data_IF_745214655893
#
_entry.id   IF_745214655893
#
_cell.length_a   1.000
_cell.length_b   1.000
_cell.length_c   1.000
_cell.angle_alpha   90.00
_cell.angle_beta   90.00
_cell.angle_gamma   90.00
#
_symmetry.space_group_name_H-M   'P 1'
#
loop_
_entity.id
_entity.type
_entity.pdbx_description
1 polymer ?
#
# COMPACT_ATOMS: atom_id res chain seq x y z
N UNK A 1 -9.98 28.68 -23.79
CA UNK A 1 -10.52 28.66 -22.23
C UNK A 1 -9.40 29.69 -21.57
N UNK A 2 -9.90 30.68 -20.59
CA UNK A 2 -9.07 31.71 -20.07
C UNK A 2 -8.31 31.09 -19.22
N UNK A 3 -6.69 31.75 -18.27
CA UNK A 3 -6.32 31.54 -17.51
C UNK A 3 -6.72 31.19 -16.17
N UNK A 4 -7.45 31.94 -15.78
CA UNK A 4 -8.60 31.48 -14.66
C UNK A 4 -9.04 30.42 -14.60
N UNK A 5 -9.98 30.21 -15.64
CA UNK A 5 -10.52 28.70 -15.89
C UNK A 5 -9.72 27.46 -15.78
N UNK A 6 -8.48 27.72 -16.47
CA UNK A 6 -7.75 26.87 -16.86
C UNK A 6 -6.96 26.37 -15.57
N UNK A 7 -6.48 27.20 -14.73
CA UNK A 7 -6.12 27.03 -13.26
C UNK A 7 -7.12 26.20 -12.13
N UNK A 8 -8.16 26.70 -11.97
CA UNK A 8 -9.23 26.50 -11.35
C UNK A 8 -9.67 25.20 -11.65
N UNK A 9 -9.70 24.72 -13.26
CA UNK A 9 -9.89 23.13 -13.07
C UNK A 9 -8.72 22.30 -12.84
N UNK A 10 -7.77 22.47 -13.31
CA UNK A 10 -5.95 21.48 -13.28
C UNK A 10 -5.82 21.37 -11.12
N UNK A 11 -6.33 22.41 -10.53
CA UNK A 11 -6.19 22.22 -9.48
C UNK A 11 -7.14 21.89 -8.94
N UNK A 12 -8.47 21.59 -8.92
CA UNK A 12 -9.56 20.59 -8.30
C UNK A 12 -9.61 19.97 -9.12
N UNK A 13 -8.96 19.46 -10.33
CA UNK A 13 -8.62 17.83 -10.37
C UNK A 13 -7.44 17.11 -9.89
N UNK A 14 -6.28 18.04 -9.77
CA UNK A 14 -5.22 17.72 -8.81
C UNK A 14 -5.21 17.58 -6.90
N UNK A 15 -6.46 18.28 -6.96
CA UNK A 15 -6.82 17.93 -5.16
C UNK A 15 -8.05 16.87 -5.26
N UNK A 16 -8.86 16.72 -5.94
CA UNK A 16 -9.36 15.49 -6.13
C UNK A 16 -8.72 14.32 -6.13
N UNK A 17 -7.74 13.87 -7.42
CA UNK A 17 -7.00 13.01 -7.18
C UNK A 17 -6.04 13.19 -5.99
N UNK A 18 -5.03 13.63 -5.13
CA UNK A 18 -4.52 13.52 -3.83
C UNK A 18 -5.28 13.01 -2.74
N UNK A 19 -6.60 13.60 -2.79
CA UNK A 19 -7.40 13.38 -1.96
C UNK A 19 -8.20 12.00 -1.71
N UNK A 20 -8.39 11.29 -2.51
CA UNK A 20 -8.83 10.10 -2.85
C UNK A 20 -7.86 9.01 -2.79
N UNK A 21 -6.94 9.45 -3.91
CA UNK A 21 -6.46 8.47 -4.69
C UNK A 21 -4.70 8.23 -3.81
N UNK A 22 -4.36 9.00 -2.96
CA UNK A 22 -2.70 9.47 -2.40
C UNK A 22 -2.98 9.04 -0.96
N UNK A 23 -3.48 10.14 -0.18
CA UNK A 23 -3.07 11.22 0.75
C UNK A 23 -4.03 10.11 2.12
N UNK A 24 -5.19 9.66 2.36
CA UNK A 24 -6.19 9.50 3.24
C UNK A 24 -6.23 8.12 3.26
N UNK A 25 -6.46 7.08 3.59
CA UNK A 25 -6.86 5.88 4.53
C UNK A 25 -8.59 5.50 3.91
N UNK A 26 -8.78 4.36 3.61
CA UNK A 26 -10.39 3.75 3.54
C UNK A 26 -10.49 3.80 4.70
N UNK A 27 -12.15 4.42 5.51
CA UNK A 27 -12.27 3.91 7.14
C UNK A 27 -12.42 2.26 7.32
N UNK A 28 -12.79 1.87 5.85
CA UNK A 28 -13.22 0.43 6.32
C UNK A 28 -12.03 -1.07 6.08
N UNK A 29 -10.97 -0.48 5.30
CA UNK A 29 -9.95 -1.36 5.79
C UNK A 29 -8.85 -0.40 6.19
N UNK A 30 -8.55 0.68 6.88
CA UNK A 30 -7.42 1.57 7.50
C UNK A 30 -6.75 1.42 6.60
N UNK A 31 -6.71 1.43 5.46
CA UNK A 31 -5.55 1.53 4.37
C UNK A 31 -4.97 2.53 3.48
N UNK A 32 -4.21 3.09 2.73
CA UNK A 32 -3.81 3.88 1.69
C UNK A 32 -3.94 2.94 0.53
N UNK A 33 -4.44 3.64 -0.59
CA UNK A 33 -4.56 2.92 -1.85
C UNK A 33 -2.71 2.29 -2.27
N UNK A 34 -1.38 2.80 -1.74
CA UNK A 34 -0.25 2.55 -2.06
C UNK A 34 0.33 0.93 -1.17
N UNK A 35 -0.36 0.91 0.28
CA UNK A 35 -0.97 -0.40 1.28
C UNK A 35 -1.33 -1.50 1.13
N UNK A 36 -2.81 -0.99 0.29
CA UNK A 36 -3.49 -2.22 -0.32
C UNK A 36 -2.87 -2.41 -1.36
N UNK A 37 -2.39 -2.05 -2.47
CA UNK A 37 -1.56 -2.29 -3.43
C UNK A 37 -0.88 -3.53 -3.06
N UNK A 38 0.23 -2.97 -2.37
CA UNK A 38 1.37 -3.88 -1.48
C UNK A 38 0.81 -4.94 -1.25
N UNK A 39 -0.18 -5.40 0.01
CA UNK A 39 -0.69 -6.47 0.20
C UNK A 39 -1.44 -7.19 -0.64
N UNK A 40 -2.25 -6.62 -1.83
CA UNK A 40 -2.59 -7.30 -2.72
C UNK A 40 -1.62 -8.19 -3.57
N UNK A 41 -0.60 -7.29 -4.26
CA UNK A 41 0.55 -7.83 -4.89
C UNK A 41 1.36 -9.20 -4.42
N UNK A 42 1.33 -9.04 -3.20
CA UNK A 42 1.94 -9.98 -2.27
C UNK A 42 0.96 -11.24 -1.91
N UNK A 43 0.03 -10.95 -2.09
CA UNK A 43 -1.29 -11.99 -1.75
C UNK A 43 -0.76 -12.68 -3.56
N UNK A 44 -1.07 -12.10 -4.67
CA UNK A 44 -0.88 -12.67 -5.85
C UNK A 44 0.04 -13.11 -6.20
N UNK A 45 0.97 -13.15 -5.10
CA UNK A 45 2.37 -13.68 -5.36
C UNK A 45 2.56 -14.94 -4.45
N UNK A 46 1.64 -15.34 -3.77
CA UNK A 46 1.79 -16.31 -2.46
C UNK A 46 2.48 -16.27 -1.37
N UNK A 47 3.03 -14.89 -1.31
CA UNK A 47 3.72 -14.32 -0.35
C UNK A 47 2.97 -14.36 1.47
N UNK A 48 2.64 -15.50 2.04
CA UNK A 48 1.87 -15.87 2.88
C UNK A 48 3.05 -15.92 4.07
N UNK A 49 2.75 -16.02 5.46
CA UNK A 49 3.48 -15.84 6.16
C UNK A 49 4.63 -17.11 6.41
N UNK A 50 3.93 -18.47 6.08
CA UNK A 50 4.25 -19.52 5.98
C UNK A 50 5.80 -19.55 4.91
N UNK A 51 5.87 -18.95 3.66
CA UNK A 51 6.73 -19.72 2.82
C UNK A 51 8.37 -18.24 3.42
N UNK A 52 9.37 -18.61 2.63
CA UNK A 52 9.99 -18.13 2.57
C UNK A 52 10.59 -16.81 2.17
N UNK A 53 11.00 -16.03 2.86
CA UNK A 53 11.13 -14.38 2.35
C UNK A 53 11.54 -14.12 0.94
N UNK A 54 11.04 -13.29 -0.08
CA UNK A 54 11.00 -12.93 -0.86
C UNK A 54 11.92 -11.45 -1.04
N UNK A 55 12.99 -11.16 -2.34
CA UNK A 55 13.23 -9.85 -2.24
C UNK A 55 12.02 -8.64 -1.99
N UNK A 56 12.58 -7.93 -2.07
CA UNK A 56 11.52 -6.92 -1.76
C UNK A 56 11.64 -6.18 -3.24
N UNK A 57 12.79 -6.16 -3.81
CA UNK A 57 12.56 -5.66 -5.15
C UNK A 57 11.04 -6.58 -6.06
N UNK A 58 11.63 -7.50 -6.08
CA UNK A 58 10.45 -8.35 -6.61
C UNK A 58 8.67 -7.86 -6.25
N UNK A 59 8.65 -7.61 -5.15
CA UNK A 59 7.58 -7.27 -4.64
C UNK A 59 7.35 -5.50 -5.33
N UNK A 60 8.10 -4.63 -5.26
CA UNK A 60 7.94 -3.65 -5.70
C UNK A 60 7.66 -3.64 -7.04
N UNK A 61 8.09 -4.27 -7.83
CA UNK A 61 8.16 -4.24 -9.17
C UNK A 61 7.43 -4.91 -9.85
N UNK A 62 6.35 -5.61 -8.89
CA UNK A 62 5.25 -6.18 -9.21
C UNK A 62 3.96 -5.22 -9.12
N UNK A 63 3.84 -5.10 -8.04
CA UNK A 63 3.12 -3.67 -7.76
C UNK A 63 3.34 -2.62 -8.67
N UNK A 64 4.28 -1.88 -8.93
CA UNK A 64 4.44 -1.19 -9.55
C UNK A 64 4.17 -1.59 -11.34
N UNK A 65 4.72 -2.48 -11.65
CA UNK A 65 4.35 -3.04 -12.84
C UNK A 65 2.91 -3.39 -13.58
N UNK A 66 1.79 -3.46 -12.05
CA UNK A 66 0.64 -4.16 -12.24
C UNK A 66 -0.33 -2.80 -11.60
N UNK A 67 -0.65 -2.18 -10.83
CA UNK A 67 -1.17 -1.55 -9.97
C UNK A 67 -1.25 -0.19 -9.69
N UNK A 68 0.23 0.17 -9.65
CA UNK A 68 0.85 1.72 -8.82
C UNK A 68 1.91 2.31 -9.93
N UNK A 69 1.26 3.49 -10.88
CA UNK A 69 2.20 3.85 -11.70
C UNK A 69 3.19 5.19 -11.38
N UNK A 70 3.60 4.63 -10.40
CA UNK A 70 4.54 5.22 -9.69
C UNK A 70 5.81 5.15 -9.20
N UNK A 71 6.93 6.13 -8.20
CA UNK A 71 8.10 5.93 -8.23
C UNK A 71 8.10 4.52 -7.55
N UNK A 72 8.98 3.76 -8.31
CA UNK A 72 9.52 2.48 -6.87
C UNK A 72 9.96 2.90 -5.50
N UNK A 73 10.90 3.81 -5.49
CA UNK A 73 11.29 4.71 -3.92
C UNK A 73 9.71 4.36 -3.19
N UNK A 74 8.75 5.01 -3.72
CA UNK A 74 7.87 5.45 -2.61
C UNK A 74 7.01 4.07 -2.39
N UNK A 75 7.11 3.16 -2.87
CA UNK A 75 6.15 2.08 -2.87
C UNK A 75 7.12 1.17 -2.00
N UNK A 76 8.64 1.39 -2.16
CA UNK A 76 9.67 0.45 -0.84
C UNK A 76 9.83 1.18 0.23
N UNK A 77 9.77 2.33 0.08
CA UNK A 77 9.23 3.18 1.68
C UNK A 77 8.04 3.24 2.36
N UNK A 78 7.08 2.64 1.50
CA UNK A 78 5.56 2.32 2.41
C UNK A 78 5.78 0.98 2.52
N UNK A 79 6.43 -0.34 1.84
CA UNK A 79 6.71 -1.63 2.40
C UNK A 79 7.51 -1.69 3.73
N UNK A 80 8.51 -0.95 3.57
CA UNK A 80 9.31 -0.87 4.65
C UNK A 80 8.90 -0.27 5.83
N UNK A 81 8.09 1.04 6.12
CA UNK A 81 7.16 1.26 7.05
C UNK A 81 6.09 0.34 7.42
N UNK A 82 5.92 -0.66 6.92
CA UNK A 82 4.56 -1.50 6.84
C UNK A 82 5.16 -2.80 7.63
N UNK A 83 6.58 -2.66 7.99
CA UNK A 83 7.69 -3.62 8.27
C UNK A 83 8.19 -3.08 9.82
N UNK A 84 8.26 -2.27 10.24
CA UNK A 84 8.54 -0.91 11.25
C UNK A 84 7.78 -1.71 12.23
N UNK A 85 8.29 -2.51 13.53
CA UNK A 85 7.41 -2.81 14.74
C UNK A 85 7.50 -1.68 15.69
N UNK A 86 8.64 -0.66 15.26
CA UNK A 86 8.53 0.82 16.34
C UNK A 86 7.76 2.13 15.34
N UNK A 87 7.15 1.65 14.15
CA UNK A 87 6.01 2.44 13.48
C UNK A 87 4.67 1.91 13.38
N UNK A 88 4.33 0.60 13.39
CA UNK A 88 3.23 0.10 13.56
C UNK A 88 2.65 -1.23 14.61
N UNK A 89 2.08 -0.39 14.98
CA UNK A 89 1.31 -1.31 16.35
C UNK A 89 1.27 -2.53 16.03
N UNK A 90 1.01 -3.16 14.90
CA UNK A 90 0.70 -4.73 14.39
C UNK A 90 1.01 -4.58 12.72
N UNK A 91 2.45 -5.27 12.67
CA UNK A 91 3.54 -5.05 11.47
C UNK A 91 2.30 -5.91 10.28
N UNK A 92 2.33 -5.55 9.22
CA UNK A 92 1.63 -5.89 7.88
C UNK A 92 2.64 -6.89 6.97
N UNK A 93 3.57 -6.48 7.04
CA UNK A 93 4.84 -7.33 6.59
C UNK A 93 5.84 -8.08 7.18
N UNK A 94 6.10 -8.89 7.19
CA UNK A 94 7.54 -9.44 7.89
C UNK A 94 8.47 -9.38 6.75
N UNK A 95 9.64 -8.85 7.74
CA UNK A 95 10.44 -8.14 6.70
C UNK A 95 11.82 -8.74 7.22
N UNK A 96 12.91 -9.12 6.49
CA UNK A 96 14.40 -9.93 6.94
C UNK A 96 15.59 -9.28 5.77
N UNK A 97 16.06 -8.23 6.88
CA UNK A 97 17.04 -7.04 6.72
C UNK A 97 17.02 -5.93 7.46
N UNK A 98 17.75 -5.10 7.43
CA UNK A 98 17.65 -3.52 7.91
C UNK A 98 16.78 -2.44 7.35
N UNK A 99 15.81 -2.96 7.98
CA UNK A 99 14.19 -2.03 7.89
C UNK A 99 14.30 -0.46 8.35
N UNK A 100 15.20 0.10 9.09
CA UNK A 100 15.80 1.35 9.63
C UNK A 100 16.13 1.08 11.20
N UNK A 101 15.82 2.15 11.68
CA UNK A 101 15.97 2.15 13.60
C UNK A 101 15.15 3.39 14.07
N UNK A 102 14.79 3.51 15.35
CA UNK A 102 14.39 4.51 15.77
C UNK A 102 15.24 5.84 15.73
N UNK A 103 16.54 4.99 15.61
CA UNK A 103 17.78 6.31 15.77
C UNK A 103 17.75 6.88 14.46
N UNK A 104 17.00 6.98 13.81
CA UNK A 104 16.59 7.75 12.00
C UNK A 104 17.76 7.13 11.13
N UNK A 105 18.70 5.57 11.63
CA UNK A 105 19.32 4.95 10.46
C UNK A 105 18.03 4.79 9.01
N UNK A 106 18.25 4.97 7.87
CA UNK A 106 17.76 4.44 7.02
C UNK A 106 17.48 2.97 6.55
N UNK A 107 16.30 2.36 6.03
CA UNK A 107 16.38 1.18 5.72
C UNK A 107 17.58 0.69 4.73
N UNK A 108 18.26 -0.22 4.55
CA UNK A 108 18.98 -0.59 3.33
C UNK A 108 18.08 -0.87 1.81
N UNK A 109 18.73 -0.98 0.76
CA UNK A 109 17.92 -0.82 0.03
C UNK A 109 17.33 -1.93 -0.38
N UNK A 110 16.42 -1.92 -1.43
CA UNK A 110 15.46 -3.07 -1.65
C UNK A 110 15.94 -4.69 -1.96
N UNK A 111 17.67 -4.25 -3.26
CA UNK A 111 17.66 -5.30 -3.48
C UNK A 111 18.56 -6.45 -2.20
N UNK A 112 18.86 -5.82 -1.27
CA UNK A 112 19.21 -6.05 -0.06
C UNK A 112 18.10 -7.08 0.80
N UNK A 113 16.89 -6.61 1.47
CA UNK A 113 15.71 -6.98 1.87
C UNK A 113 14.85 -7.65 1.37
N UNK A 114 14.06 -8.53 2.54
CA UNK A 114 13.54 -9.56 1.73
C UNK A 114 12.06 -9.37 2.64
N UNK A 115 10.61 -9.74 2.27
CA UNK A 115 9.79 -9.65 2.77
C UNK A 115 8.51 -10.84 2.40
N UNK A 116 7.49 -10.88 3.67
CA UNK A 116 6.89 -11.80 3.19
C UNK A 116 5.69 -10.79 3.89
N UNK A 117 4.35 -11.63 3.90
CA UNK A 117 2.90 -11.23 5.14
C UNK A 117 2.66 -11.45 5.91
N UNK A 118 2.59 -10.67 7.28
CA UNK A 118 2.70 -11.36 8.25
C UNK A 118 1.22 -12.06 8.50
N UNK A 119 0.93 -12.59 9.92
CA UNK A 119 -0.58 -13.49 9.56
C UNK A 119 -1.89 -12.66 9.57
N UNK A 120 -1.22 -11.67 10.23
CA UNK A 120 -2.30 -10.23 10.45
C UNK A 120 -2.80 -9.99 9.02
N UNK A 121 -2.28 -9.68 7.87
CA UNK A 121 -2.33 -9.07 6.90
C UNK A 121 -2.82 -10.66 6.06
N UNK A 122 -2.32 -11.70 6.20
CA UNK A 122 -3.47 -12.91 6.01
C UNK A 122 -5.01 -12.44 6.09
N UNK A 123 -5.12 -12.18 7.08
CA UNK A 123 -6.86 -12.32 8.12
C UNK A 123 -6.88 -10.86 7.53
N UNK A 124 -6.55 -10.00 6.95
CA UNK A 124 -7.00 -8.54 6.26
C UNK A 124 -7.44 -9.36 4.48
N UNK A 125 -6.59 -9.60 3.97
CA UNK A 125 -7.05 -10.71 2.52
C UNK A 125 -8.08 -11.58 2.36
N UNK A 126 -8.22 -12.20 3.68
CA UNK A 126 -8.89 -13.53 3.78
C UNK A 126 -10.42 -13.32 3.25
N UNK A 127 -10.70 -14.47 2.41
CA UNK A 127 -12.03 -14.55 1.47
C UNK A 127 -11.92 -13.49 0.17
N UNK A 128 -10.95 -13.15 0.02
CA UNK A 128 -11.03 -12.12 -1.19
C UNK A 128 -11.56 -12.48 -2.53
N UNK A 129 -11.16 -13.64 -2.75
CA UNK A 129 -11.61 -14.73 -4.14
C UNK A 129 -12.95 -15.05 -3.69
N UNK A 130 -13.85 -14.84 -2.72
CA UNK A 130 -15.06 -15.14 -2.78
C UNK A 130 -16.00 -14.02 -3.07
N UNK A 131 -16.01 -13.32 -3.58
CA UNK A 131 -17.17 -12.19 -4.44
C UNK A 131 -17.04 -10.94 -3.29
N UNK A 132 -16.39 -10.80 -2.34
CA UNK A 132 -16.68 -10.57 -1.26
C UNK A 132 -16.69 -8.50 -0.97
N UNK A 133 -16.04 -7.95 -2.06
CA UNK A 133 -15.61 -7.00 -2.19
C UNK A 133 -15.64 -6.52 -3.65
N UNK A 134 -15.67 -5.67 -4.27
CA UNK A 134 -15.90 -4.57 -5.59
C UNK A 134 -14.46 -4.73 -5.76
N UNK A 135 -14.30 -5.08 -7.42
CA UNK A 135 -12.89 -5.28 -7.89
C UNK A 135 -12.90 -3.76 -9.02
N UNK A 136 -12.04 -3.09 -9.12
CA UNK A 136 -11.73 -1.86 -9.95
C UNK A 136 -10.88 -2.43 -11.35
N UNK A 137 -10.94 -1.48 -12.34
CA UNK A 137 -9.83 -1.45 -13.27
C UNK A 137 -8.85 -0.98 -13.23
N UNK A 138 -7.29 -1.82 -13.49
CA UNK A 138 -6.79 -0.99 -12.90
C UNK A 138 -5.91 0.43 -13.85
N UNK A 139 -4.91 1.25 -13.63
CA UNK A 139 -4.42 2.25 -14.40
C UNK A 139 -4.63 2.18 -15.89
N UNK A 140 -4.67 0.92 -16.33
CA UNK A 140 -4.59 0.83 -18.18
C UNK A 140 -5.68 -0.01 -18.59
N UNK A 141 -6.29 -0.68 -17.34
CA UNK A 141 -7.38 -1.35 -17.76
C UNK A 141 -7.52 -2.76 -18.10
N UNK A 142 -6.05 -2.82 -18.10
CA UNK A 142 -5.79 -4.40 -18.46
C UNK A 142 -5.94 -5.42 -17.62
N UNK A 143 -6.03 -5.12 -15.93
CA UNK A 143 -5.96 -5.91 -14.69
C UNK A 143 -7.21 -5.48 -14.03
N UNK A 144 -7.59 -6.10 -12.96
CA UNK A 144 -8.56 -5.91 -11.94
C UNK A 144 -7.85 -5.41 -10.50
N UNK A 145 -7.99 -4.30 -9.81
CA UNK A 145 -7.27 -4.21 -8.00
C UNK A 145 -8.76 -4.45 -7.39
N UNK A 146 -8.49 -4.76 -6.14
CA UNK A 146 -9.49 -4.11 -5.08
C UNK A 146 -9.93 -2.92 -4.72
N UNK A 147 -11.11 -2.29 -5.36
CA UNK A 147 -11.12 -1.19 -4.24
C UNK A 147 -10.98 -1.22 -2.70
N UNK A 148 -11.36 -2.03 -2.10
CA UNK A 148 -10.70 -2.07 -0.80
C UNK A 148 -10.69 -3.72 -0.14
N UNK A 149 -10.29 -3.89 0.87
CA UNK A 149 -9.62 -5.29 1.23
C UNK A 149 -11.21 -5.65 2.15
N UNK A 150 -11.15 -6.84 2.35
CA UNK A 150 -12.02 -7.11 3.45
C UNK A 150 -12.03 -7.43 4.85
N UNK A 151 -10.68 -6.98 4.96
CA UNK A 151 -10.18 -6.36 6.42
C UNK A 151 -11.48 -7.48 7.34
N UNK A 152 -10.61 -7.91 7.65
CA UNK A 152 -11.66 -8.75 9.40
C UNK A 152 -11.04 -8.01 10.72
N UNK A 153 -9.64 -7.17 10.49
CA UNK A 153 -9.56 -6.98 11.80
C UNK A 153 -9.96 -5.33 11.50
N UNK A 154 -10.13 -3.86 12.52
CA UNK A 154 -10.27 -2.47 12.69
C UNK A 154 -9.40 -2.08 12.24
N UNK A 155 -8.44 -2.53 11.08
CA UNK A 155 -6.85 -2.07 10.93
C UNK A 155 -6.96 -0.39 11.22
N UNK A 156 -7.74 0.07 11.05
CA UNK A 156 -7.68 2.19 11.04
C UNK A 156 -7.57 2.24 12.44
N UNK A 157 -8.12 1.38 13.49
CA UNK A 157 -8.38 1.46 15.24
C UNK A 157 -6.82 1.54 15.46
N UNK A 158 -6.58 -0.09 14.93
CA UNK A 158 -5.36 -0.60 15.40
C UNK A 158 -4.17 -0.03 15.39
N UNK A 159 -3.64 0.36 14.10
CA UNK A 159 -2.72 1.09 13.38
C UNK A 159 -2.44 2.50 13.37
N UNK A 160 -3.49 2.69 13.23
CA UNK A 160 -4.05 4.67 12.79
C UNK A 160 -3.71 4.67 11.32
N UNK A 161 -3.79 5.83 10.80
CA UNK A 161 -2.96 6.56 9.61
C UNK A 161 -2.77 7.84 9.69
N UNK A 162 -1.23 7.98 9.62
CA UNK A 162 -1.39 9.55 9.46
C UNK A 162 -1.35 9.86 7.40
N UNK A 163 -2.17 10.82 7.10
CA UNK A 163 -2.06 11.15 5.97
C UNK A 163 -2.43 12.95 5.78
N UNK A 164 -1.73 13.48 4.89
CA UNK A 164 -1.98 15.57 4.40
C UNK A 164 -2.06 14.88 3.53
N UNK A 165 -3.46 15.94 3.57
CA UNK A 165 -4.50 15.77 1.93
C UNK A 165 -4.10 17.52 1.49
N UNK A 166 -4.83 17.71 0.25
CA UNK A 166 -4.97 19.15 0.05
C UNK A 166 -6.04 19.93 0.71
N UNK A 167 -5.95 20.57 1.92
CA UNK A 167 -6.64 21.20 2.66
C UNK A 167 -7.34 20.49 4.03
N UNK A 168 -6.33 18.84 4.04
CA UNK A 168 -7.08 17.90 5.23
C UNK A 168 -5.54 17.78 6.09
#
# INVERSE_FOLDING_TARGET
VGIDSSIEESYLAYSMSVIIGRALPDARDGLKPVHRRILYAMHELGLTSKVAYKKSARIVGDVIGKYHPHGDKAVYDALVRMAQDFSMRLELVDGQGNFGSIDGDNAAAMRYTEARMTKASEEILRDIDKDTIDFVPNYDDTLKEPDILPSRLPNLLVNGANGIAVGM
#
